data_IF_643217645725
#
_entry.id   IF_643217645725
#
_cell.length_a   1.000
_cell.length_b   1.000
_cell.length_c   1.000
_cell.angle_alpha   90.00
_cell.angle_beta   90.00
_cell.angle_gamma   90.00
#
_symmetry.space_group_name_H-M   'P 1'
#
loop_
_entity.id
_entity.type
_entity.pdbx_description
1 polymer ?
#
# COMPACT_ATOMS: atom_id res chain seq x y z
N UNK A 1 4.13 -12.68 -12.87
CA UNK A 1 6.25 -12.65 -12.50
C UNK A 1 5.73 -10.65 -12.17
N UNK A 2 6.55 -10.73 -10.78
CA UNK A 2 7.04 -9.13 -10.48
C UNK A 2 7.56 -8.56 -10.83
N UNK A 3 8.03 -7.81 -11.43
CA UNK A 3 9.81 -7.19 -12.04
C UNK A 3 9.10 -5.89 -10.45
N UNK A 4 8.59 -5.39 -10.53
CA UNK A 4 8.50 -4.14 -9.52
C UNK A 4 9.00 -4.52 -8.08
N UNK A 5 9.27 -4.17 -7.53
CA UNK A 5 9.85 -4.30 -6.28
C UNK A 5 10.41 -3.03 -5.47
N UNK A 6 10.51 -2.74 -4.28
CA UNK A 6 11.13 -1.56 -3.68
C UNK A 6 12.27 -1.67 -2.67
N UNK A 7 12.49 -3.13 -2.69
CA UNK A 7 13.45 -3.50 -2.09
C UNK A 7 15.01 -4.09 -2.55
N UNK A 8 15.92 -3.92 -2.06
CA UNK A 8 17.39 -4.54 -2.66
C UNK A 8 17.93 -5.93 -2.28
N UNK A 9 17.47 -6.75 -2.85
CA UNK A 9 17.50 -8.25 -2.36
C UNK A 9 18.16 -8.73 -2.98
N UNK A 10 19.24 -8.07 -3.97
CA UNK A 10 19.61 -8.83 -4.89
C UNK A 10 19.03 -9.53 -6.17
N UNK A 11 18.09 -9.72 -6.22
CA UNK A 11 17.34 -9.79 -7.29
C UNK A 11 17.20 -9.28 -8.61
N UNK A 12 17.80 -9.29 -9.75
CA UNK A 12 17.81 -8.83 -10.84
C UNK A 12 17.05 -9.40 -11.92
N UNK A 13 15.73 -8.92 -12.00
CA UNK A 13 14.49 -9.68 -12.99
C UNK A 13 14.55 -8.61 -13.83
N UNK A 14 14.48 -8.69 -14.70
CA UNK A 14 14.05 -7.86 -16.23
C UNK A 14 13.07 -8.51 -17.22
N UNK A 15 12.11 -7.48 -17.28
CA UNK A 15 10.55 -7.77 -18.22
C UNK A 15 11.30 -7.33 -19.80
N UNK A 16 10.93 -7.29 -20.92
CA UNK A 16 10.72 -6.81 -22.05
C UNK A 16 9.33 -6.39 -22.33
N UNK A 17 9.55 -4.73 -22.62
CA UNK A 17 8.24 -4.61 -22.63
C UNK A 17 8.14 -4.04 -24.20
N UNK A 18 6.69 -4.08 -25.02
CA UNK A 18 6.94 -3.38 -25.77
C UNK A 18 6.30 -1.76 -25.71
N UNK A 19 6.96 -0.81 -26.41
CA UNK A 19 6.41 0.48 -26.16
C UNK A 19 6.58 1.28 -28.13
N UNK A 20 6.06 2.78 -27.86
CA UNK A 20 6.45 3.38 -28.71
C UNK A 20 7.50 4.34 -28.39
N UNK A 21 8.46 4.03 -29.49
CA UNK A 21 9.26 5.24 -29.17
C UNK A 21 8.72 6.90 -29.45
N UNK A 22 9.06 7.72 -28.13
CA UNK A 22 8.50 9.29 -28.26
C UNK A 22 9.20 10.33 -29.22
N UNK A 23 10.59 9.73 -29.78
CA UNK A 23 11.18 10.30 -31.12
C UNK A 23 11.20 10.45 -32.03
N UNK A 24 11.05 8.95 -32.45
CA UNK A 24 11.07 8.70 -34.03
C UNK A 24 9.51 8.05 -33.93
N UNK A 25 8.35 8.24 -32.86
CA UNK A 25 7.27 7.60 -33.30
C UNK A 25 7.43 5.87 -33.68
N UNK A 26 8.47 5.23 -34.03
CA UNK A 26 8.30 3.92 -34.05
C UNK A 26 8.01 2.97 -33.19
N UNK A 27 7.20 1.51 -33.06
CA UNK A 27 7.63 0.71 -32.44
C UNK A 27 8.74 0.18 -31.96
N UNK A 28 9.10 0.06 -30.72
CA UNK A 28 10.37 -0.56 -30.00
C UNK A 28 10.18 -1.78 -28.76
N UNK A 29 11.25 -1.91 -28.72
CA UNK A 29 11.12 -3.31 -27.68
C UNK A 29 12.67 -2.63 -26.54
N UNK A 30 12.21 -2.67 -25.19
CA UNK A 30 13.56 -2.21 -24.31
C UNK A 30 13.11 -3.23 -22.94
N UNK A 31 14.36 -3.37 -22.78
CA UNK A 31 14.23 -4.35 -20.71
C UNK A 31 13.97 -3.02 -19.59
N UNK A 32 13.20 -3.76 -19.02
CA UNK A 32 12.79 -2.79 -17.64
C UNK A 32 13.54 -3.94 -16.48
N UNK A 33 13.92 -3.31 -15.80
CA UNK A 33 14.89 -4.02 -14.64
C UNK A 33 14.05 -3.98 -13.83
N UNK A 34 14.44 -4.86 -12.25
CA UNK A 34 13.58 -4.26 -11.27
C UNK A 34 14.56 -3.37 -10.55
N UNK A 35 15.62 -2.31 -10.75
CA UNK A 35 16.44 -1.79 -10.41
C UNK A 35 15.54 -0.27 -11.04
N UNK A 36 15.62 -0.48 -11.96
CA UNK A 36 14.58 1.07 -13.12
C UNK A 36 13.61 1.22 -12.29
N UNK A 37 12.47 -0.45 -11.65
CA UNK A 37 11.35 0.00 -10.84
C UNK A 37 11.66 0.67 -9.83
N UNK A 38 12.71 0.01 -9.05
CA UNK A 38 12.60 0.26 -7.82
C UNK A 38 13.15 2.04 -7.63
N UNK A 39 13.87 2.59 -8.36
CA UNK A 39 14.67 3.73 -8.52
C UNK A 39 13.40 4.92 -9.29
N UNK A 40 12.54 4.06 -9.73
CA UNK A 40 11.42 5.00 -10.14
C UNK A 40 9.93 5.09 -8.75
N UNK A 41 10.08 4.06 -7.95
CA UNK A 41 9.85 4.07 -7.01
C UNK A 41 9.92 4.83 -6.06
N UNK A 42 10.75 5.10 -5.82
CA UNK A 42 12.04 5.56 -4.23
C UNK A 42 11.32 6.44 -3.96
N UNK A 43 10.86 8.01 -4.36
CA UNK A 43 10.22 8.92 -4.06
C UNK A 43 8.92 8.67 -3.99
N UNK A 44 8.07 7.72 -4.37
CA UNK A 44 6.64 7.76 -3.61
C UNK A 44 6.37 6.99 -2.82
N UNK A 45 7.34 5.49 -2.46
CA UNK A 45 7.69 4.88 -1.27
C UNK A 45 8.31 5.69 0.00
N UNK A 46 9.37 6.99 -0.17
CA UNK A 46 9.53 7.47 1.23
C UNK A 46 8.32 8.82 1.58
N UNK A 47 7.54 8.87 0.39
CA UNK A 47 6.33 9.93 1.14
C UNK A 47 5.06 9.20 1.49
N UNK A 48 5.12 8.21 1.20
CA UNK A 48 4.14 7.05 1.89
C UNK A 48 4.91 6.88 3.23
N UNK A 49 5.39 6.09 3.07
CA UNK A 49 6.29 6.14 5.07
C UNK A 49 6.20 7.68 5.63
N UNK A 50 6.84 8.82 4.89
CA UNK A 50 6.90 9.66 5.98
C UNK A 50 4.80 9.89 6.46
N UNK A 51 4.04 9.54 5.38
CA UNK A 51 2.50 10.18 5.72
C UNK A 51 2.10 9.43 6.68
N UNK A 52 2.75 7.35 7.10
CA UNK A 52 2.51 7.18 7.78
C UNK A 52 3.23 7.60 9.57
N UNK A 53 4.40 8.01 9.03
CA UNK A 53 5.05 8.07 10.57
C UNK A 53 4.67 9.60 11.43
N UNK A 54 4.53 10.30 10.18
CA UNK A 54 3.43 11.51 10.53
C UNK A 54 1.61 11.47 11.61
N UNK A 55 1.27 10.03 10.75
CA UNK A 55 0.08 9.85 11.98
C UNK A 55 0.56 8.90 13.09
N UNK A 56 1.80 8.13 12.98
CA UNK A 56 1.96 7.84 14.11
C UNK A 56 2.63 8.68 15.00
N UNK A 57 3.14 9.54 14.35
CA UNK A 57 3.36 10.62 15.82
C UNK A 57 2.71 11.22 16.36
N UNK A 58 1.29 11.24 15.98
CA UNK A 58 0.47 12.35 16.51
C UNK A 58 -0.81 11.05 17.35
N UNK A 59 -0.58 10.22 16.94
CA UNK A 59 -1.19 8.89 17.59
C UNK A 59 -1.18 9.07 19.13
N UNK A 60 -2.44 9.05 20.00
CA UNK A 60 -2.60 8.85 21.29
C UNK A 60 -1.41 8.12 22.10
N UNK A 61 -0.85 7.88 23.32
CA UNK A 61 -0.02 7.01 23.86
C UNK A 61 -0.57 5.13 23.53
N UNK A 62 -2.14 5.76 24.26
CA UNK A 62 -3.00 4.12 24.16
C UNK A 62 -3.24 3.55 23.17
N UNK A 63 -3.37 4.27 21.74
CA UNK A 63 -3.59 3.45 20.47
C UNK A 63 -2.31 3.36 20.12
N UNK A 64 -1.54 3.77 20.34
CA UNK A 64 0.53 3.80 19.80
C UNK A 64 0.55 2.24 19.90
N UNK A 65 0.41 1.84 21.32
CA UNK A 65 0.58 0.91 22.41
C UNK A 65 -0.18 -0.48 21.49
N UNK A 66 -1.22 0.05 21.47
CA UNK A 66 -2.20 -1.06 20.35
C UNK A 66 -1.85 -1.07 19.27
N UNK A 67 -1.19 -0.29 17.99
CA UNK A 67 -0.85 -0.73 17.16
C UNK A 67 0.44 -1.47 16.84
N UNK A 68 1.37 -0.80 17.86
CA UNK A 68 2.39 -1.45 18.25
C UNK A 68 2.48 -3.29 18.36
N UNK A 69 1.22 -3.68 19.37
CA UNK A 69 0.85 -4.78 19.77
C UNK A 69 0.31 -5.65 18.21
N UNK A 70 -0.40 -5.26 17.51
CA UNK A 70 -1.50 -5.64 16.60
C UNK A 70 -0.81 -5.30 15.25
N UNK A 71 -0.10 -4.49 14.56
CA UNK A 71 0.82 -4.06 13.48
C UNK A 71 0.10 -2.99 12.65
N UNK A 72 0.66 -2.82 11.54
CA UNK A 72 0.14 -2.49 10.54
C UNK A 72 -0.40 -3.64 9.26
N UNK A 73 -1.86 -3.56 9.18
CA UNK A 73 -1.93 -3.67 7.76
C UNK A 73 -2.41 -2.87 6.53
N UNK A 74 -1.72 -4.39 5.53
CA UNK A 74 -1.49 -3.14 4.08
C UNK A 74 -3.07 -3.76 3.41
N UNK A 75 -3.33 -2.86 2.79
CA UNK A 75 -4.46 -3.48 1.90
C UNK A 75 -4.83 -3.03 0.39
N UNK A 76 -5.53 -3.40 -0.02
CA UNK A 76 -5.66 -2.63 -1.77
C UNK A 76 -4.39 -2.96 -2.49
N UNK A 77 -4.42 -2.69 -4.13
CA UNK A 77 -3.39 -3.17 -4.84
C UNK A 77 -2.15 -2.87 -4.67
N UNK A 78 -1.67 -1.41 -3.77
CA UNK A 78 -0.37 -1.33 -3.35
C UNK A 78 0.21 -2.33 -2.29
N UNK A 79 -0.73 -2.93 -1.80
CA UNK A 79 -0.05 -3.84 -0.89
C UNK A 79 0.71 -5.00 -1.23
N UNK A 80 0.42 -5.39 -2.81
CA UNK A 80 0.75 -6.42 -3.42
C UNK A 80 2.50 -5.90 -4.19
N UNK A 81 2.60 -4.88 -4.07
CA UNK A 81 4.05 -4.38 -4.31
C UNK A 81 5.33 -4.88 -3.59
N UNK A 82 5.89 -5.65 -4.05
CA UNK A 82 6.86 -6.57 -3.83
C UNK A 82 8.04 -5.78 -2.53
N UNK A 83 8.42 -5.85 -1.36
CA UNK A 83 8.88 -5.49 -0.42
C UNK A 83 8.04 -4.43 0.40
N UNK A 84 7.36 -3.68 0.24
CA UNK A 84 6.44 -2.65 0.46
C UNK A 84 6.34 -3.16 2.44
N UNK A 85 6.05 -4.00 2.45
CA UNK A 85 5.63 -4.27 3.73
C UNK A 85 7.05 -4.84 4.63
N UNK A 86 8.03 -5.27 4.13
CA UNK A 86 9.55 -5.18 4.76
C UNK A 86 9.65 -3.54 4.37
N UNK A 87 9.73 -2.64 3.89
CA UNK A 87 10.30 -1.46 4.01
C UNK A 87 9.45 -0.69 4.84
N UNK A 88 7.79 -0.14 5.40
CA UNK A 88 7.28 -0.12 6.15
C UNK A 88 7.73 -0.89 7.80
N UNK A 89 8.19 -2.10 7.70
CA UNK A 89 8.36 -2.58 8.90
C UNK A 89 9.61 -1.86 9.21
N UNK A 90 10.60 -2.19 8.43
CA UNK A 90 12.05 -1.54 8.30
C UNK A 90 12.10 -0.11 9.42
N UNK A 91 11.14 1.06 8.38
CA UNK A 91 10.97 2.58 8.79
C UNK A 91 10.41 2.88 9.63
N UNK A 92 9.61 1.98 10.28
CA UNK A 92 8.59 2.32 11.07
C UNK A 92 8.92 1.45 12.77
N UNK A 93 9.18 0.74 11.97
CA UNK A 93 9.47 -0.36 13.60
C UNK A 93 8.70 -1.00 14.02
N UNK A 94 7.34 -1.04 13.33
CA UNK A 94 6.24 -1.70 13.53
C UNK A 94 6.07 -2.86 12.81
N UNK A 95 5.34 -4.36 13.26
CA UNK A 95 5.29 -5.31 12.47
C UNK A 95 4.31 -5.13 11.14
N UNK A 96 4.35 -5.57 10.04
CA UNK A 96 3.36 -5.06 8.77
C UNK A 96 3.11 -6.29 8.13
N UNK A 97 1.99 -6.45 7.84
CA UNK A 97 1.18 -7.48 7.53
C UNK A 97 0.63 -7.16 5.99
N UNK A 98 0.45 -7.87 4.98
CA UNK A 98 -0.07 -7.71 4.22
C UNK A 98 -1.50 -8.51 4.32
N UNK A 99 -2.93 -8.26 3.74
CA UNK A 99 -3.97 -8.75 4.27
C UNK A 99 -4.35 -10.26 3.65
N UNK A 100 -4.93 -11.01 3.84
CA UNK A 100 -5.13 -12.01 3.03
C UNK A 100 -5.64 -12.27 1.49
N UNK A 101 -6.67 -11.22 1.41
CA UNK A 101 -7.34 -10.65 0.21
C UNK A 101 -7.23 -9.42 0.26
N UNK A 102 -6.37 -8.52 -0.21
CA UNK A 102 -5.85 -7.26 -0.06
C UNK A 102 -6.51 -6.43 -1.08
N UNK A 103 -7.27 -6.62 -2.21
CA UNK A 103 -8.03 -6.57 -3.78
C UNK A 103 -9.30 -6.50 -2.79
N UNK A 104 -9.90 -7.22 -2.28
CA UNK A 104 -11.61 -7.66 -2.06
C UNK A 104 -11.97 -6.95 -0.35
N UNK A 105 -10.30 -6.48 0.51
CA UNK A 105 -10.79 -6.63 1.93
C UNK A 105 -11.95 -5.79 1.90
N UNK A 106 -11.57 -4.23 1.11
CA UNK A 106 -12.95 -3.01 1.16
C UNK A 106 -14.25 -3.59 0.55
N UNK A 107 -14.47 -4.36 -0.08
CA UNK A 107 -15.98 -4.85 -0.50
C UNK A 107 -16.32 -5.93 0.41
N UNK A 108 -15.51 -7.08 1.20
CA UNK A 108 -15.98 -7.68 1.94
C UNK A 108 -16.09 -7.23 3.70
N UNK A 109 -15.32 -5.90 4.01
CA UNK A 109 -15.42 -5.00 4.87
C UNK A 109 -17.09 -4.56 4.71
N UNK A 110 -16.90 -4.12 4.00
CA UNK A 110 -18.42 -3.47 3.78
C UNK A 110 -19.28 -4.15 4.03
N UNK A 111 -19.59 -5.44 3.22
CA UNK A 111 -20.59 -6.53 3.30
C UNK A 111 -20.80 -6.59 4.83
N UNK A 112 -19.74 -6.86 5.26
CA UNK A 112 -19.71 -7.38 7.24
C UNK A 112 -20.41 -6.28 7.91
N UNK A 113 -19.96 -5.01 8.05
CA UNK A 113 -20.37 -3.89 7.91
C UNK A 113 -22.14 -3.59 7.76
N UNK A 114 -22.59 -3.94 6.64
CA UNK A 114 -23.99 -4.22 5.86
C UNK A 114 -24.61 -5.36 7.07
N UNK A 115 -24.26 -6.56 7.06
CA UNK A 115 -25.09 -7.49 8.12
C UNK A 115 -25.03 -7.15 9.27
N UNK A 116 -24.07 -6.18 9.61
CA UNK A 116 -23.60 -6.08 11.59
C UNK A 116 -24.38 -4.33 11.60
N UNK A 117 -25.25 -3.53 10.92
CA UNK A 117 -25.66 -2.24 11.26
C UNK A 117 -26.26 -1.96 12.62
N UNK A 118 -27.26 -2.93 12.94
CA UNK A 118 -27.38 -2.93 14.43
C UNK A 118 -26.59 -2.83 15.46
N UNK A 119 -25.19 -3.35 15.34
CA UNK A 119 -24.12 -3.27 16.16
C UNK A 119 -23.46 -2.26 16.27
N UNK A 120 -23.26 -1.53 15.09
CA UNK A 120 -22.06 -0.61 15.00
C UNK A 120 -22.76 0.75 15.69
N UNK A 121 -21.82 1.11 16.14
CA UNK A 121 -22.57 2.58 17.26
C UNK A 121 -22.82 3.83 16.45
N UNK A 122 -23.44 4.28 16.95
CA UNK A 122 -24.09 6.06 16.21
C UNK A 122 -23.05 6.48 15.83
N UNK A 123 -22.10 6.95 15.01
CA UNK A 123 -21.56 8.14 14.23
C UNK A 123 -20.17 6.74 13.60
N UNK A 124 -20.10 5.54 13.87
CA UNK A 124 -19.27 4.78 12.94
C UNK A 124 -19.91 4.60 11.31
N UNK A 125 -21.43 5.36 11.44
CA UNK A 125 -21.96 5.12 9.94
C UNK A 125 -22.17 6.57 9.70
N UNK A 126 -21.48 6.68 8.13
CA UNK A 126 -21.69 7.87 7.65
C UNK A 126 -23.04 7.47 6.99
N UNK A 127 -24.01 8.68 7.40
CA UNK A 127 -25.13 8.21 6.70
C UNK A 127 -24.82 9.74 5.80
N UNK A 128 -24.82 9.25 4.15
CA UNK A 128 -24.88 10.51 3.20
C UNK A 128 -25.48 11.91 3.44
N UNK A 129 -26.40 11.77 4.49
CA UNK A 129 -26.81 13.28 5.21
C UNK A 129 -25.48 14.16 5.88
N UNK A 130 -24.81 13.15 6.28
CA UNK A 130 -23.92 14.33 7.30
C UNK A 130 -22.41 14.41 6.25
N UNK A 131 -22.79 14.01 4.83
CA UNK A 131 -21.76 14.80 3.81
C UNK A 131 -22.69 16.46 2.99
N UNK A 132 -23.24 16.86 3.37
CA UNK A 132 -23.60 18.27 3.27
C UNK A 132 -23.89 19.37 4.29
N UNK A 133 -23.14 19.70 4.68
CA UNK A 133 -22.65 21.11 5.17
C UNK A 133 -21.64 21.80 4.66
#
# INVERSE_FOLDING_TARGET
>A
MNVATVITDGRHESITVRGRDMVTGLPTTFSVSSEDCRVALEDAVASLIATVRGVLEKCPPELAADIVDNGIYLTGGGALLDGLAEIMQRETGITTHIADDPLECVALGTGKALENLDKLHPGTVYTASNLVD
#
